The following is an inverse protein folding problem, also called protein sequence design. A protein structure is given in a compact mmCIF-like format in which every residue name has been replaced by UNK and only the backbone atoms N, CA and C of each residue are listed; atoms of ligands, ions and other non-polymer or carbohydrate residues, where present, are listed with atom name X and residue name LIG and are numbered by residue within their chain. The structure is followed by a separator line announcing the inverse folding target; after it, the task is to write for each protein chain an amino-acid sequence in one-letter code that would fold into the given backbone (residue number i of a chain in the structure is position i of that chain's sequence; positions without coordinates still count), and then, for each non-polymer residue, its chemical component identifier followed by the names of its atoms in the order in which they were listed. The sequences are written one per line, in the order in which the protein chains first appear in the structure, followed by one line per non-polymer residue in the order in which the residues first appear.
data_IF_253397828462
#
_entry.id   IF_253397828462
#
_cell.length_a   1.000
_cell.length_b   1.000
_cell.length_c   1.000
_cell.angle_alpha   90.00
_cell.angle_beta   90.00
_cell.angle_gamma   90.00
#
_symmetry.space_group_name_H-M   'P 1'
#
loop_
_entity.id
_entity.type
_entity.pdbx_description
1 polymer ?
#
# COMPACT_ATOMS: atom_id res chain seq x y z
N UNK A 1 8.03 1.34 -19.56
CA UNK A 1 7.78 1.10 -18.38
C UNK A 1 8.43 -1.03 -19.04
N UNK A 2 9.77 -1.27 -17.68
CA UNK A 2 10.57 -2.15 -17.68
C UNK A 2 10.02 -3.35 -17.55
N UNK A 3 10.16 -4.59 -17.91
CA UNK A 3 9.56 -6.30 -17.60
C UNK A 3 10.21 -6.11 -15.69
N UNK A 4 9.08 -6.99 -15.63
CA UNK A 4 9.13 -7.32 -14.18
C UNK A 4 10.65 -7.44 -13.70
N UNK A 5 11.46 -8.84 -14.51
CA UNK A 5 12.56 -9.40 -14.29
C UNK A 5 13.28 -8.09 -14.47
N UNK A 6 13.48 -7.06 -15.14
CA UNK A 6 14.38 -5.95 -15.06
C UNK A 6 13.93 -5.22 -14.11
N UNK A 7 13.17 -4.87 -12.84
CA UNK A 7 12.71 -4.04 -12.08
C UNK A 7 13.49 -5.11 -10.78
N UNK A 8 13.16 -6.06 -11.01
CA UNK A 8 13.55 -6.95 -9.45
C UNK A 8 15.35 -6.79 -9.78
N UNK A 9 15.92 -7.12 -11.15
CA UNK A 9 17.70 -6.80 -11.32
C UNK A 9 18.24 -5.71 -10.75
N UNK A 10 17.08 -4.17 -10.99
CA UNK A 10 17.52 -2.81 -11.11
C UNK A 10 17.70 -2.75 -9.22
N UNK A 11 16.27 -3.22 -9.06
CA UNK A 11 15.79 -3.20 -7.23
C UNK A 11 17.17 -3.45 -6.65
N UNK A 12 17.66 -4.97 -6.77
CA UNK A 12 18.36 -5.88 -6.56
C UNK A 12 20.07 -5.04 -6.45
N UNK A 13 20.25 -4.43 -7.48
CA UNK A 13 21.16 -3.62 -7.81
C UNK A 13 21.31 -2.68 -6.45
N UNK A 14 20.30 -1.83 -6.12
CA UNK A 14 20.30 -0.56 -5.31
C UNK A 14 20.33 -1.49 -4.08
N UNK A 15 19.79 -2.11 -3.37
CA UNK A 15 19.98 -3.22 -2.08
C UNK A 15 21.25 -3.81 -2.04
N UNK A 16 21.92 -4.32 -2.73
CA UNK A 16 23.38 -4.53 -2.71
C UNK A 16 24.05 -3.46 -2.47
N UNK A 17 24.37 -2.18 -3.00
CA UNK A 17 24.70 -0.41 -2.87
C UNK A 17 24.19 -0.33 -1.21
N UNK A 18 23.32 -0.48 -0.63
CA UNK A 18 22.63 0.01 0.42
C UNK A 18 21.70 1.42 0.22
N UNK A 19 21.09 1.22 -1.20
CA UNK A 19 20.78 2.38 -1.61
C UNK A 19 19.13 2.55 -1.33
N UNK A 20 18.60 1.78 -0.61
CA UNK A 20 16.95 1.61 0.05
C UNK A 20 16.36 2.65 -0.68
N UNK A 21 16.70 4.12 -0.15
CA UNK A 21 15.81 4.96 -0.66
C UNK A 21 15.60 5.11 -2.16
N UNK A 22 16.88 5.14 -2.76
CA UNK A 22 17.12 4.95 -4.34
C UNK A 22 15.86 4.14 -5.02
N UNK A 23 16.18 3.06 -4.53
CA UNK A 23 15.50 1.57 -5.15
C UNK A 23 13.65 2.17 -4.80
N UNK A 24 13.62 2.43 -3.58
CA UNK A 24 12.38 3.32 -3.68
C UNK A 24 11.41 4.43 -4.90
N UNK A 25 12.42 5.29 -4.98
CA UNK A 25 11.97 6.67 -6.06
C UNK A 25 12.02 5.75 -6.92
N UNK A 26 12.79 5.00 -7.60
CA UNK A 26 12.78 4.36 -8.75
C UNK A 26 11.29 3.26 -9.14
N UNK A 27 11.37 2.64 -8.11
CA UNK A 27 9.87 2.27 -8.01
C UNK A 27 8.20 3.27 -8.34
N UNK A 28 8.75 4.01 -7.60
CA UNK A 28 7.53 5.32 -7.56
C UNK A 28 7.29 5.78 -8.87
N UNK A 29 8.57 5.65 -9.71
CA UNK A 29 8.57 6.54 -11.03
C UNK A 29 8.32 5.70 -11.89
N UNK A 30 8.68 4.41 -12.24
CA UNK A 30 8.31 3.24 -12.61
C UNK A 30 7.14 2.91 -12.87
N UNK A 31 6.63 2.54 -11.97
CA UNK A 31 5.07 2.66 -11.98
C UNK A 31 4.14 3.27 -11.89
N UNK A 32 4.29 4.75 -11.98
CA UNK A 32 3.52 6.27 -12.08
C UNK A 32 2.87 6.39 -10.64
N UNK A 33 3.19 6.11 -9.50
CA UNK A 33 2.74 6.45 -8.33
C UNK A 33 3.12 7.80 -7.77
N UNK A 34 4.02 8.74 -8.49
CA UNK A 34 4.47 10.00 -8.22
C UNK A 34 3.23 10.92 -7.81
N UNK A 35 3.08 11.96 -6.77
CA UNK A 35 2.50 12.69 -6.67
C UNK A 35 3.05 13.81 -6.08
N UNK A 36 2.84 14.93 -6.15
CA UNK A 36 2.91 16.86 -6.17
C UNK A 36 3.04 16.66 -4.62
N UNK A 37 2.27 16.12 -3.48
CA UNK A 37 2.47 16.16 -2.30
C UNK A 37 3.61 15.50 -1.46
N UNK A 38 4.14 14.23 -2.07
CA UNK A 38 5.05 13.69 -1.69
C UNK A 38 6.37 14.54 -1.94
N UNK A 39 6.95 14.48 -0.68
CA UNK A 39 8.32 14.86 -0.15
C UNK A 39 9.64 14.03 -0.61
N UNK A 40 9.40 12.72 -0.65
CA UNK A 40 10.54 11.92 -0.69
C UNK A 40 10.67 10.68 0.58
N UNK A 41 11.62 9.83 0.56
CA UNK A 41 11.67 8.95 1.47
C UNK A 41 12.57 9.16 2.97
N UNK A 42 12.29 8.65 4.05
CA UNK A 42 13.31 8.55 5.19
C UNK A 42 13.59 7.52 5.34
N UNK A 43 14.69 7.08 6.09
CA UNK A 43 14.72 5.95 6.44
C UNK A 43 14.39 5.21 7.88
N UNK A 44 14.28 4.31 8.52
CA UNK A 44 13.67 3.88 9.27
C UNK A 44 14.40 2.66 9.89
N UNK A 45 14.67 2.23 11.46
CA UNK A 45 15.01 0.67 12.04
C UNK A 45 14.81 -0.59 10.92
N UNK A 46 15.51 -1.67 10.76
CA UNK A 46 15.12 -2.61 9.80
C UNK A 46 13.83 -3.49 10.26
N UNK A 47 13.21 -3.27 9.37
CA UNK A 47 11.86 -4.70 10.06
C UNK A 47 11.74 -5.94 10.28
N UNK A 48 11.33 -6.50 11.07
CA UNK A 48 11.00 -7.73 11.01
C UNK A 48 10.00 -8.62 10.56
N UNK A 49 10.70 -9.75 9.50
CA UNK A 49 9.90 -10.80 9.01
C UNK A 49 8.30 -10.36 9.47
N UNK A 50 7.64 -10.72 10.37
CA UNK A 50 6.34 -10.42 10.81
C UNK A 50 5.90 -9.14 10.95
N UNK A 51 6.57 -8.35 10.63
CA UNK A 51 6.41 -6.93 11.04
C UNK A 51 7.01 -5.23 10.10
N UNK A 52 6.03 -5.22 8.58
CA UNK A 52 6.94 -4.40 8.12
C UNK A 52 6.01 -3.38 8.16
N UNK A 53 6.62 -2.68 8.60
CA UNK A 53 5.96 -0.92 8.98
C UNK A 53 6.28 -0.09 8.24
N UNK A 54 5.55 0.86 7.32
CA UNK A 54 5.82 1.83 6.44
C UNK A 54 4.67 2.79 7.32
N UNK A 55 5.11 4.29 6.90
CA UNK A 55 4.57 5.20 7.52
C UNK A 55 4.64 6.52 6.89
N UNK A 56 3.60 7.06 6.19
CA UNK A 56 3.40 8.53 5.67
C UNK A 56 2.77 9.33 6.64
N UNK A 57 4.07 10.27 6.78
CA UNK A 57 3.90 11.85 7.97
C UNK A 57 4.05 12.76 7.13
N UNK A 58 3.56 14.17 7.95
CA UNK A 58 3.19 14.97 7.44
C UNK A 58 1.68 15.94 7.85
N UNK A 59 1.57 17.09 8.25
CA UNK A 59 0.59 17.54 8.15
C UNK A 59 -0.55 17.83 7.44
N UNK A 60 -1.46 17.71 7.68
CA UNK A 60 -3.00 17.94 6.33
C UNK A 60 -2.27 19.28 5.19
N UNK A 61 -2.38 19.21 4.04
CA UNK A 61 -2.29 20.19 2.85
C UNK A 61 -1.01 20.17 2.77
N UNK A 62 -0.13 20.38 3.90
CA UNK A 62 1.57 19.79 3.91
C UNK A 62 2.19 18.74 2.88
N UNK A 63 3.38 19.24 2.18
CA UNK A 63 4.18 17.61 1.45
C UNK A 63 4.67 16.93 2.71
N UNK A 64 4.28 15.38 1.75
CA UNK A 64 4.52 14.41 3.38
C UNK A 64 5.66 13.26 2.48
N UNK A 65 6.30 12.96 3.50
CA UNK A 65 7.62 12.05 3.88
C UNK A 65 6.91 11.20 3.97
N UNK A 66 7.71 9.89 3.36
CA UNK A 66 7.35 8.08 3.48
C UNK A 66 8.66 7.49 4.30
N UNK A 67 8.18 7.02 5.36
CA UNK A 67 9.67 5.99 6.26
C UNK A 67 9.01 4.68 5.72
N UNK A 68 10.48 4.30 5.43
CA UNK A 68 9.94 2.67 5.05
C UNK A 68 11.74 2.34 5.73
N UNK A 69 11.80 0.90 6.13
CA UNK A 69 12.26 0.24 6.81
C UNK A 69 13.89 0.02 5.78
N UNK A 70 15.08 -0.07 6.36
CA UNK A 70 16.59 0.24 5.76
C UNK A 70 16.59 -1.07 5.26
N UNK A 71 16.03 -2.23 5.61
CA UNK A 71 15.64 -3.44 4.55
C UNK A 71 14.78 -3.73 4.06
N UNK A 72 13.71 -2.62 3.48
CA UNK A 72 12.76 -2.66 2.56
C UNK A 72 12.74 -4.04 1.59
N UNK A 73 14.20 -3.79 0.72
CA UNK A 73 13.95 -4.75 -0.52
C UNK A 73 14.58 -6.06 -0.42
N UNK A 74 14.76 -6.41 1.65
CA UNK A 74 14.52 -8.16 1.52
C UNK A 74 13.58 -8.62 1.57
N UNK A 75 12.73 -8.41 1.19
CA UNK A 75 11.29 -8.95 1.56
C UNK A 75 10.68 -8.45 -0.30
N UNK A 76 9.47 -9.22 -0.47
CA UNK A 76 9.06 -9.58 -1.79
C UNK A 76 8.82 -8.28 -2.77
N UNK A 77 9.10 -8.65 -3.51
CA UNK A 77 8.96 -6.74 -4.38
C UNK A 77 7.62 -6.70 -4.60
N UNK A 78 6.20 -7.72 -5.18
CA UNK A 78 5.44 -6.97 -5.29
C UNK A 78 4.53 -7.07 -3.78
N UNK A 79 5.11 -7.36 -2.35
CA UNK A 79 4.55 -6.62 -1.41
C UNK A 79 5.05 -5.33 -1.04
N UNK A 80 6.21 -4.93 -1.60
CA UNK A 80 6.74 -3.83 -1.27
C UNK A 80 6.30 -2.43 -2.30
N UNK A 81 6.07 -2.79 -3.45
CA UNK A 81 5.36 -2.14 -4.57
C UNK A 81 3.75 -1.84 -3.63
N UNK A 82 3.32 -3.13 -3.03
CA UNK A 82 2.03 -2.43 -3.03
C UNK A 82 1.75 -2.05 -1.76
N UNK A 83 3.05 -2.13 -0.76
CA UNK A 83 3.39 -1.04 0.88
C UNK A 83 3.01 -0.17 0.51
N UNK A 84 3.90 0.07 -0.78
CA UNK A 84 4.18 1.68 -1.76
C UNK A 84 3.46 2.53 -2.02
N UNK A 85 2.43 2.01 -2.83
CA UNK A 85 1.31 2.54 -3.11
C UNK A 85 0.39 2.52 -2.31
N UNK A 86 0.23 2.08 -1.13
CA UNK A 86 -0.45 2.32 0.17
C UNK A 86 -0.25 3.72 0.66
N UNK A 87 1.35 3.82 1.00
CA UNK A 87 1.44 4.75 1.21
C UNK A 87 1.81 6.08 0.42
N UNK A 88 1.78 5.77 -0.70
CA UNK A 88 1.35 7.08 -1.62
C UNK A 88 -0.04 7.58 -1.89
N UNK A 89 -1.37 6.80 -1.33
CA UNK A 89 -2.25 6.83 -1.27
C UNK A 89 -2.78 7.75 -0.60
N UNK A 90 -1.98 7.27 1.16
CA UNK A 90 -2.28 8.17 1.91
C UNK A 90 -1.55 9.43 1.85
N UNK A 91 -0.26 9.68 1.30
CA UNK A 91 0.05 10.81 0.84
C UNK A 91 -1.20 11.73 -0.33
N UNK A 92 -1.71 11.01 -0.95
CA UNK A 92 -2.94 11.88 -2.21
C UNK A 92 -4.10 12.21 -1.04
N UNK A 93 -4.44 11.33 0.09
CA UNK A 93 -5.62 11.04 1.27
C UNK A 93 -5.19 12.54 1.85
N UNK A 94 -4.02 13.25 1.60
CA UNK A 94 -3.40 14.10 2.83
C UNK A 94 -3.80 15.53 1.88
N UNK A 95 -3.83 15.95 0.41
CA UNK A 95 -4.04 16.82 -0.28
C UNK A 95 -4.85 17.56 0.23
N UNK A 96 -5.40 19.39 0.51
CA UNK A 96 -6.38 20.21 0.57
C UNK A 96 -7.49 19.30 -0.92
N UNK A 97 -7.37 19.12 -1.47
CA UNK A 97 -8.24 18.83 -2.46
C UNK A 97 -9.10 17.35 -2.37
N UNK A 98 -8.28 16.02 -2.05
CA UNK A 98 -8.60 14.87 -1.63
C UNK A 98 -8.66 14.58 0.02
N UNK A 99 -8.65 15.51 0.52
CA UNK A 99 -8.75 15.28 2.24
C UNK A 99 -9.76 14.10 2.60
N UNK A 100 -9.36 13.20 3.07
CA UNK A 100 -10.86 12.46 3.87
C UNK A 100 -10.12 12.58 5.35
N UNK A 101 -11.47 12.79 6.52
CA UNK A 101 -10.77 13.32 7.65
C UNK A 101 -10.67 11.88 8.56
N UNK A 102 -11.61 10.59 7.94
CA UNK A 102 -11.44 9.47 8.77
C UNK A 102 -10.68 8.61 8.50
N UNK A 103 -9.88 8.26 9.96
CA UNK A 103 -8.84 7.32 9.43
C UNK A 103 -9.24 5.76 9.05
N UNK A 104 -9.98 5.63 9.58
CA UNK A 104 -10.72 4.31 9.38
C UNK A 104 -11.36 4.41 7.70
N UNK A 105 -11.44 5.13 7.09
CA UNK A 105 -12.02 5.46 5.65
C UNK A 105 -10.51 5.61 4.82
N UNK A 106 -9.71 6.06 5.37
CA UNK A 106 -8.67 6.29 4.69
C UNK A 106 -7.84 4.61 4.81
N UNK A 107 -7.69 4.15 5.66
CA UNK A 107 -6.88 2.55 5.55
C UNK A 107 -7.37 1.87 4.63
N UNK A 108 -9.16 1.68 4.55
CA UNK A 108 -10.14 0.92 3.99
C UNK A 108 -10.09 0.85 2.26
N UNK A 109 -9.52 2.70 1.98
CA UNK A 109 -9.49 2.98 0.66
C UNK A 109 -8.25 1.80 0.30
N UNK A 110 -6.97 1.96 1.00
CA UNK A 110 -6.07 2.08 0.49
C UNK A 110 -5.55 0.30 0.88
N UNK A 111 -6.17 -0.27 1.64
CA UNK A 111 -5.98 -1.69 1.37
C UNK A 111 -6.79 -2.15 0.62
N UNK A 112 -8.03 -1.76 0.01
CA UNK A 112 -8.88 -2.16 -1.38
C UNK A 112 -7.71 -2.17 -2.38
N UNK A 113 -7.40 -0.94 -2.25
CA UNK A 113 -6.69 -0.99 -3.42
C UNK A 113 -5.22 -1.91 -4.03
N UNK A 114 -4.87 -2.44 -2.85
CA UNK A 114 -3.84 -3.29 -2.48
C UNK A 114 -4.39 -4.46 -3.08
N UNK A 115 -5.74 -4.78 -3.12
CA UNK A 115 -6.21 -6.28 -3.35
C UNK A 115 -6.52 -6.23 -4.92
N UNK A 116 -7.50 -4.72 -4.93
CA UNK A 116 -7.93 -4.87 -6.22
C UNK A 116 -7.04 -3.92 -7.42
N UNK A 117 -6.02 -3.14 -7.30
CA UNK A 117 -5.74 -2.31 -7.99
C UNK A 117 -6.41 -1.56 -8.99
N UNK A 118 -7.86 -0.99 -8.43
CA UNK A 118 -8.35 -0.33 -9.73
C UNK A 118 -7.86 1.24 -10.19
N UNK A 119 -7.19 1.79 -9.41
CA UNK A 119 -6.33 2.87 -10.04
C UNK A 119 -5.23 2.98 -10.25
N UNK A 120 -4.53 1.75 -9.87
CA UNK A 120 -2.64 1.34 -9.75
C UNK A 120 -2.72 0.08 -10.39
N UNK A 121 -3.45 -0.05 -11.73
CA UNK A 121 -3.65 -1.59 -12.32
C UNK A 121 -1.94 -2.52 -13.08
N UNK A 122 -0.91 -1.35 -13.11
CA UNK A 122 0.16 -1.94 -13.41
C UNK A 122 0.92 -2.68 -12.12
N UNK A 123 0.60 -2.31 -11.09
CA UNK A 123 1.12 -2.89 -9.86
C UNK A 123 1.21 -4.67 -9.54
N UNK A 124 1.77 -5.51 -9.28
CA UNK A 124 1.68 -7.03 -9.13
C UNK A 124 0.87 -7.64 -8.60
N UNK A 125 0.25 -8.10 -8.88
CA UNK A 125 -0.40 -8.99 -7.65
C UNK A 125 -0.22 -9.46 -6.50
N UNK A 126 -0.50 -9.14 -5.33
CA UNK A 126 0.05 -10.12 -4.06
C UNK A 126 -0.19 -11.37 -4.27
N UNK A 127 0.87 -12.43 -3.10
CA UNK A 127 0.09 -13.37 -3.44
C UNK A 127 -1.02 -13.71 -2.59
N UNK A 128 -2.00 -15.49 -2.36
CA UNK A 128 -2.91 -15.63 -1.73
C UNK A 128 -2.64 -15.10 -0.39
N UNK A 129 -1.47 -15.39 0.45
CA UNK A 129 -1.47 -15.43 1.49
C UNK A 129 -1.14 -14.05 2.15
N UNK A 130 -0.62 -12.54 1.24
CA UNK A 130 -1.01 -11.31 1.69
C UNK A 130 -2.19 -10.85 1.01
N UNK A 131 -2.68 -11.53 0.16
CA UNK A 131 -4.25 -11.30 -0.15
C UNK A 131 -5.41 -11.75 1.10
N UNK A 132 -4.91 -12.78 1.57
CA UNK A 132 -5.76 -12.94 2.83
C UNK A 132 -5.40 -12.42 4.04
N UNK A 133 -4.39 -12.02 4.01
CA UNK A 133 -3.89 -10.35 5.46
C UNK A 133 -4.21 -9.52 5.25
N UNK A 134 -4.04 -8.76 3.92
CA UNK A 134 -5.03 -7.64 3.90
C UNK A 134 -6.14 -7.47 3.83
N UNK A 135 -7.15 -8.46 2.88
CA UNK A 135 -8.46 -8.37 3.16
C UNK A 135 -8.82 -8.47 4.36
N UNK A 136 -8.52 -9.05 5.41
CA UNK A 136 -8.77 -9.49 6.70
C UNK A 136 -8.38 -8.14 7.23
N UNK A 137 -7.22 -6.80 6.89
CA UNK A 137 -7.25 -5.74 7.81
C UNK A 137 -8.21 -4.89 6.77
N UNK A 138 -8.50 -4.81 6.09
CA UNK A 138 -9.31 -3.79 5.53
C UNK A 138 -10.55 -4.18 6.15
N UNK A 139 -11.08 -5.29 6.18
CA UNK A 139 -12.44 -5.75 6.83
C UNK A 139 -12.25 -5.03 8.82
N UNK A 140 -11.36 -5.28 8.87
CA UNK A 140 -11.18 -4.13 10.50
C UNK A 140 -11.39 -3.07 10.62
N UNK A 141 -11.03 -2.60 9.49
CA UNK A 141 -10.93 -0.82 9.44
C UNK A 141 -12.30 -0.50 9.15
N UNK A 142 -12.57 -1.29 8.07
CA UNK A 142 -14.19 -1.38 7.88
C UNK A 142 -15.11 -1.06 8.88
N UNK A 143 -14.80 -1.90 9.56
CA UNK A 143 -15.87 -2.32 10.97
C UNK A 143 -15.48 -1.52 11.80
N UNK A 144 -14.24 -0.65 12.22
CA UNK A 144 -13.96 0.63 13.14
C UNK A 144 -14.56 1.89 12.29
N UNK A 145 -15.21 1.70 11.10
CA UNK A 145 -15.84 3.11 10.92
C UNK A 145 -17.24 3.24 11.82
N UNK A 146 -17.94 1.97 12.29
CA UNK A 146 -18.98 2.26 12.96
C UNK A 146 -20.59 1.40 12.20
N UNK A 147 -20.64 0.97 13.01
CA UNK A 147 -22.03 0.17 12.71
C UNK A 147 -22.91 0.84 11.86
N UNK A 148 -23.42 0.11 10.86
CA UNK A 148 -24.81 1.07 9.67
C UNK A 148 -24.60 2.63 9.63
N UNK A 149 -23.05 3.36 9.97
CA UNK A 149 -22.73 4.32 9.73
C UNK A 149 -22.80 4.82 7.78
N UNK A 150 -22.75 6.13 8.04
CA UNK A 150 -22.79 6.60 6.07
C UNK A 150 -21.89 6.17 5.61
N UNK A 151 -20.59 6.02 6.21
CA UNK A 151 -19.48 5.46 5.60
C UNK A 151 -19.62 3.98 5.46
N UNK A 152 -19.94 2.71 5.89
CA UNK A 152 -20.43 1.46 5.81
C UNK A 152 -20.94 1.54 4.74
N UNK A 153 -22.15 2.53 4.60
CA UNK A 153 -23.06 2.32 3.44
C UNK A 153 -22.48 2.68 2.18
N UNK A 154 -21.66 3.98 2.20
CA UNK A 154 -20.89 4.68 1.15
C UNK A 154 -19.53 3.04 0.43
N UNK A 155 -19.45 2.21 0.97
CA UNK A 155 -18.88 1.56 1.05
C UNK A 155 -19.00 0.10 0.56
N UNK A 156 -20.39 -0.42 0.96
CA UNK A 156 -20.99 -1.58 1.07
C UNK A 156 -20.52 -2.43 0.01
N UNK A 157 -20.45 -2.03 -1.38
CA UNK A 157 -20.59 -2.93 -2.37
C UNK A 157 -18.57 -3.37 -2.82
N UNK A 158 -17.93 -2.25 -2.22
CA UNK A 158 -16.64 -2.58 -1.86
C UNK A 158 -16.32 -3.85 -1.25
N UNK A 159 -17.22 -3.69 0.31
CA UNK A 159 -17.18 -4.61 1.54
C UNK A 159 -17.44 -5.84 0.84
N UNK A 160 -18.47 -6.14 0.45
CA UNK A 160 -18.91 -7.41 -0.34
C UNK A 160 -17.58 -8.28 -1.54
N UNK A 161 -16.93 -7.24 -2.21
CA UNK A 161 -16.09 -7.82 -3.10
C UNK A 161 -15.07 -8.36 -2.30
N UNK A 162 -14.58 -7.75 -0.89
CA UNK A 162 -13.74 -8.00 -0.21
C UNK A 162 -14.22 -9.26 0.61
N UNK A 163 -15.14 -9.59 0.62
CA UNK A 163 -16.25 -10.83 1.33
C UNK A 163 -15.81 -12.30 0.24
N UNK A 164 -16.46 -11.69 -1.27
CA UNK A 164 -16.37 -12.88 -2.22
C UNK A 164 -14.65 -13.18 -2.00
N UNK A 165 -13.66 -12.49 -2.66
CA UNK A 165 -12.48 -12.66 -2.30
C UNK A 165 -11.76 -13.45 -1.23
N UNK A 166 -12.21 -13.10 0.05
CA UNK A 166 -11.72 -13.94 0.77
C UNK A 166 -12.79 -15.46 1.19
N UNK A 167 -13.59 -15.45 0.78
CA UNK A 167 -14.30 -16.87 0.57
C UNK A 167 -13.59 -17.82 -0.44
N UNK A 168 -13.17 -17.16 -1.67
CA UNK A 168 -12.33 -17.70 -2.85
C UNK A 168 -11.11 -18.21 -2.41
N UNK A 169 -10.52 -17.08 -1.86
CA UNK A 169 -9.06 -17.53 -0.85
C UNK A 169 -9.30 -18.70 0.03
N UNK A 170 -9.90 -18.91 0.70
CA UNK A 170 -10.51 -19.80 1.64
C UNK A 170 -10.79 -21.46 1.04
N UNK A 171 -11.43 -21.31 0.48
CA UNK A 171 -12.05 -22.42 -0.36
C UNK A 171 -10.60 -22.84 -1.13
N UNK A 172 -9.77 -22.00 -1.87
CA UNK A 172 -8.23 -23.02 -1.82
C UNK A 172 -7.33 -23.62 -1.18
N UNK A 173 -7.84 -23.34 0.41
CA UNK A 173 -7.28 -24.11 1.07
C UNK A 173 -7.23 -25.04 1.68
N UNK A 174 -8.67 -25.82 1.09
CA UNK A 174 -9.45 -27.35 1.47
C UNK A 174 -9.11 -28.35 0.55
#
# INVERSE_FOLDING_TARGET
MKSYPEHLQIVYTFHELGETIAAAQFLIQEYGLENPNFKGFELREKAKPEFILMTTEGALGEPQIIRIPENTFEFPLPLMLNLLMHEMIHVSQKTKENWIADKNEREWQAYYEMLFHTQFPQIPELSDFYKRFFANKALEYYNRMGENCVLQHKYALQKQQVDQLLQLLNEKLK
#
